data_IF_447227458479
#
_entry.id   IF_447227458479
#
_cell.length_a   1.000
_cell.length_b   1.000
_cell.length_c   1.000
_cell.angle_alpha   90.00
_cell.angle_beta   90.00
_cell.angle_gamma   90.00
#
_symmetry.space_group_name_H-M   'P 1'
#
loop_
_entity.id
_entity.type
_entity.pdbx_description
1 polymer ?
#
# COMPACT_ATOMS: atom_id res chain seq x y z
N UNK A 1 -10.00 -14.45 6.87
CA UNK A 1 -8.82 -13.39 6.73
C UNK A 1 -8.63 -13.26 5.15
N UNK A 2 -8.76 -12.36 5.05
CA UNK A 2 -8.00 -12.05 3.08
C UNK A 2 -7.28 -11.78 3.00
N UNK A 3 -6.38 -12.25 1.61
CA UNK A 3 -4.82 -11.92 1.67
C UNK A 3 -5.05 -9.86 1.76
N UNK A 4 -5.83 -9.58 0.95
CA UNK A 4 -6.09 -7.79 0.96
C UNK A 4 -5.90 -6.91 2.47
N UNK A 5 -7.09 -8.16 3.58
CA UNK A 5 -6.84 -7.41 4.61
C UNK A 5 -5.32 -8.06 5.53
N UNK A 6 -4.47 -9.02 5.18
CA UNK A 6 -3.24 -9.51 5.65
C UNK A 6 -2.19 -8.51 5.34
N UNK A 7 -2.60 -8.35 3.72
CA UNK A 7 -1.58 -7.09 3.70
C UNK A 7 -1.92 -5.26 3.93
N UNK A 8 -3.15 -5.10 4.58
CA UNK A 8 -3.09 -4.44 5.25
C UNK A 8 -2.86 -3.93 6.52
N UNK A 9 -2.74 -5.02 7.32
CA UNK A 9 -2.37 -5.38 8.84
C UNK A 9 -0.63 -5.40 8.56
N UNK A 10 -0.29 -5.83 7.76
CA UNK A 10 1.50 -5.64 7.90
C UNK A 10 1.87 -4.59 7.45
N UNK A 11 0.91 -3.28 6.66
CA UNK A 11 1.70 -2.52 6.61
C UNK A 11 1.56 -1.17 7.27
N UNK A 12 -0.03 -1.71 8.14
CA UNK A 12 -0.31 -0.81 9.25
C UNK A 12 0.88 -1.00 10.43
N UNK A 13 1.46 -2.44 10.34
CA UNK A 13 2.52 -2.89 11.75
C UNK A 13 3.60 -2.47 11.68
N UNK A 14 4.30 -1.81 10.67
CA UNK A 14 5.43 -1.75 9.43
C UNK A 14 5.36 0.10 9.70
N UNK A 15 4.21 1.11 9.63
CA UNK A 15 4.04 2.13 9.49
C UNK A 15 5.04 3.26 9.84
N UNK A 16 5.60 2.59 10.76
CA UNK A 16 6.74 3.29 11.59
C UNK A 16 8.42 3.16 10.83
N UNK A 17 8.44 2.18 10.29
CA UNK A 17 9.62 1.72 9.44
C UNK A 17 9.71 1.87 8.12
N UNK A 18 10.07 3.08 7.70
CA UNK A 18 10.04 3.85 6.53
C UNK A 18 10.50 2.42 4.98
N UNK A 19 11.53 2.34 5.19
CA UNK A 19 12.22 0.94 4.41
C UNK A 19 11.18 -0.14 4.04
N UNK A 20 10.46 -0.24 5.25
CA UNK A 20 10.17 -1.74 5.29
C UNK A 20 8.86 -1.86 4.90
N UNK A 21 7.99 0.09 5.41
CA UNK A 21 6.72 -0.09 4.77
C UNK A 21 6.62 0.03 3.19
N UNK A 22 8.01 0.91 2.29
CA UNK A 22 7.92 0.80 0.67
C UNK A 22 7.99 -0.31 0.69
N UNK A 23 8.87 -1.69 1.36
CA UNK A 23 9.67 -2.51 1.18
C UNK A 23 7.78 -3.87 0.29
N UNK A 24 6.98 -3.59 1.82
CA UNK A 24 5.51 -4.37 1.61
C UNK A 24 4.85 -3.65 1.10
N UNK A 25 4.58 -2.70 0.66
CA UNK A 25 3.65 -2.00 -0.31
C UNK A 25 3.97 -2.37 -1.57
N UNK A 26 4.83 -2.24 -1.96
CA UNK A 26 5.38 -2.71 -3.23
C UNK A 26 4.77 -4.26 -3.64
N UNK A 27 5.71 -4.88 -2.64
CA UNK A 27 5.30 -6.48 -3.05
C UNK A 27 3.67 -6.88 -2.54
N UNK A 28 2.75 -6.07 -1.92
CA UNK A 28 1.69 -5.95 -1.38
C UNK A 28 0.76 -5.99 -3.11
N UNK A 29 0.86 -4.07 -3.80
CA UNK A 29 0.57 -4.09 -4.99
C UNK A 29 1.08 -4.92 -6.64
N UNK A 30 2.04 -5.36 -6.75
CA UNK A 30 2.46 -6.33 -7.17
C UNK A 30 2.06 -7.77 -7.46
N UNK A 31 1.72 -8.19 -6.07
CA UNK A 31 0.86 -9.44 -5.87
C UNK A 31 -0.48 -9.49 -5.90
N UNK A 32 -1.33 -8.29 -6.07
CA UNK A 32 -2.84 -7.62 -6.12
C UNK A 32 -3.33 -8.33 -7.63
N UNK A 33 -4.61 -8.84 -7.46
CA UNK A 33 -5.74 -8.36 -8.52
C UNK A 33 -5.46 -7.50 -8.62
N UNK A 34 -6.26 -6.87 -9.86
CA UNK A 34 -6.83 -5.67 -10.21
C UNK A 34 -7.70 -5.18 -8.73
N UNK A 35 -8.60 -6.30 -8.73
CA UNK A 35 -9.66 -5.44 -7.85
C UNK A 35 -8.93 -5.34 -6.85
N UNK A 36 -8.06 -6.04 -6.08
CA UNK A 36 -7.47 -5.56 -4.87
C UNK A 36 -6.03 -4.78 -4.90
N UNK A 37 -5.99 -4.49 -5.92
CA UNK A 37 -5.04 -3.34 -6.40
C UNK A 37 -6.01 -1.68 -5.99
N UNK A 38 -6.67 -2.02 -6.66
CA UNK A 38 -7.81 -0.73 -6.09
C UNK A 38 -8.33 -0.69 -4.71
N UNK A 39 -9.06 -1.32 -4.20
CA UNK A 39 -9.31 -1.14 -3.02
C UNK A 39 -7.52 -1.27 -2.09
N UNK A 40 -6.53 -1.91 -2.49
CA UNK A 40 -5.01 -1.65 -1.71
C UNK A 40 -5.02 -0.15 -2.31
N UNK A 41 -5.12 0.64 -3.11
CA UNK A 41 -4.49 1.94 -3.53
C UNK A 41 -5.30 3.08 -2.73
N UNK A 42 -6.99 2.29 -2.80
CA UNK A 42 -7.90 3.28 -1.77
C UNK A 42 -7.84 3.39 -0.88
N UNK A 43 -7.04 2.45 0.22
CA UNK A 43 -6.99 2.22 1.43
C UNK A 43 -6.15 2.76 1.63
N UNK A 44 -4.86 3.11 1.04
CA UNK A 44 -3.51 3.41 1.56
C UNK A 44 -3.78 4.86 1.30
N UNK A 45 -4.64 5.62 0.33
CA UNK A 45 -4.80 6.83 0.12
C UNK A 45 -5.79 7.28 1.57
N UNK A 46 -6.71 6.66 2.09
CA UNK A 46 -7.61 7.33 3.25
C UNK A 46 -6.80 7.11 4.75
N UNK A 47 -5.57 6.23 4.22
CA UNK A 47 -4.80 6.10 5.54
C UNK A 47 -3.72 6.22 5.94
N UNK A 48 -3.09 6.89 4.88
CA UNK A 48 -1.77 7.23 4.30
C UNK A 48 -1.23 8.43 3.59
N UNK A 49 -2.31 9.08 2.98
CA UNK A 49 -1.87 10.07 1.93
C UNK A 49 -1.37 11.43 2.99
N UNK A 50 -1.44 11.53 4.22
CA UNK A 50 -0.65 12.63 4.84
C UNK A 50 0.92 12.27 5.49
N UNK A 51 0.98 11.09 4.88
CA UNK A 51 2.46 10.14 5.98
C UNK A 51 3.32 10.44 3.98
N UNK A 52 4.44 11.05 4.66
CA UNK A 52 5.17 11.56 3.53
C UNK A 52 6.33 10.64 2.60
N UNK A 53 5.83 9.53 2.66
CA UNK A 53 5.73 8.28 1.83
C UNK A 53 5.31 7.78 0.76
N UNK A 54 4.48 9.29 0.21
CA UNK A 54 3.20 8.98 -1.34
C UNK A 54 4.37 8.32 -2.13
N UNK A 55 3.50 7.12 -2.83
CA UNK A 55 3.53 6.30 -4.17
C UNK A 55 3.08 7.77 -5.30
N UNK A 56 4.65 7.84 -5.79
CA UNK A 56 4.37 8.81 -6.94
C UNK A 56 3.72 8.48 -8.14
N UNK A 57 2.92 9.22 -8.20
CA UNK A 57 1.22 8.79 -9.50
C UNK A 57 2.47 8.97 -10.47
N UNK A 58 3.04 7.86 -11.59
CA UNK A 58 3.89 7.59 -12.90
C UNK A 58 2.80 8.53 -13.57
N UNK A 59 3.15 10.06 -13.65
CA UNK A 59 2.83 10.25 -14.70
C UNK A 59 3.13 9.72 -15.91
N UNK A 60 1.72 9.53 -16.59
CA UNK A 60 1.95 9.31 -17.87
C UNK A 60 1.09 10.61 -18.70
N UNK A 61 2.33 11.63 -19.08
CA UNK A 61 2.19 12.75 -20.45
C UNK A 61 3.45 12.94 -20.46
#
# INVERSE_FOLDING_TARGET
>A
MTMLEYRKMILEKVKSYPSVFNKELRKALKQSSKEEFEHLRQWYVDNFRNNKHALVPQKSQ
#
